data_IF_926475371982
#
_entry.id   IF_926475371982
#
_cell.length_a   1.000
_cell.length_b   1.000
_cell.length_c   1.000
_cell.angle_alpha   90.00
_cell.angle_beta   90.00
_cell.angle_gamma   90.00
#
_symmetry.space_group_name_H-M   'P 1'
#
loop_
_entity.id
_entity.type
_entity.pdbx_description
1 polymer ?
#
# COMPACT_ATOMS: atom_id res chain seq x y z
N UNK A 1 -12.44 -48.34 0.88
CA UNK A 1 -11.85 -47.38 0.66
C UNK A 1 -12.12 -45.91 -0.03
N UNK A 2 -12.55 -45.19 1.12
CA UNK A 2 -13.69 -43.62 0.25
C UNK A 2 -11.93 -42.32 0.12
N UNK A 3 -11.62 -42.41 -0.96
CA UNK A 3 -10.42 -41.62 -1.35
C UNK A 3 -11.28 -40.12 -0.96
N UNK A 4 -10.57 -39.27 -0.20
CA UNK A 4 -10.92 -38.07 0.05
C UNK A 4 -10.53 -37.08 -1.22
N UNK A 5 -11.32 -36.24 -1.17
CA UNK A 5 -11.28 -35.55 -2.75
C UNK A 5 -10.34 -34.63 -1.93
N UNK A 6 -8.81 -34.35 -2.82
CA UNK A 6 -7.36 -33.20 -2.63
C UNK A 6 -8.78 -32.01 -2.95
N UNK A 7 -8.75 -31.31 -1.49
CA UNK A 7 -8.82 -30.04 -1.97
C UNK A 7 -7.90 -28.88 -2.21
N UNK A 8 -7.48 -28.54 -3.46
CA UNK A 8 -6.91 -27.63 -3.45
C UNK A 8 -7.51 -26.34 -3.04
N UNK A 9 -6.40 -25.33 -2.66
CA UNK A 9 -6.35 -24.39 -2.00
C UNK A 9 -7.26 -23.36 -2.61
N UNK A 10 -7.86 -23.33 -2.92
CA UNK A 10 -8.67 -22.48 -3.41
C UNK A 10 -9.35 -21.27 -1.78
N UNK A 11 -8.37 -21.27 -1.19
CA UNK A 11 -9.07 -20.46 0.12
C UNK A 11 -8.56 -19.02 0.19
N UNK A 12 -7.56 -18.92 -0.24
CA UNK A 12 -7.53 -17.30 -0.38
C UNK A 12 -8.27 -16.53 -1.41
N UNK A 13 -8.98 -16.81 -2.28
CA UNK A 13 -9.72 -16.40 -3.42
C UNK A 13 -10.75 -16.34 -2.53
N UNK A 14 -11.69 -17.73 -2.03
CA UNK A 14 -12.73 -17.45 -1.02
C UNK A 14 -12.74 -16.42 0.15
N UNK A 15 -11.43 -16.65 0.78
CA UNK A 15 -11.10 -15.79 2.05
C UNK A 15 -11.41 -13.99 1.35
N UNK A 16 -10.42 -13.65 0.27
CA UNK A 16 -10.81 -12.16 -0.35
C UNK A 16 -12.31 -12.07 -0.54
N UNK A 17 -13.12 -12.82 -0.67
CA UNK A 17 -15.01 -12.60 -1.36
C UNK A 17 -15.78 -12.75 0.24
N UNK A 18 -15.08 -13.50 1.13
CA UNK A 18 -15.62 -13.84 2.14
C UNK A 18 -15.61 -12.66 3.48
N UNK A 19 -14.50 -12.63 3.80
CA UNK A 19 -13.43 -11.72 4.55
C UNK A 19 -13.06 -10.06 4.37
N UNK A 20 -14.17 -9.19 5.63
CA UNK A 20 -13.89 -8.27 5.01
C UNK A 20 -12.31 -7.45 4.76
N UNK A 21 -11.93 -8.35 6.08
CA UNK A 21 -10.48 -8.16 6.57
C UNK A 21 -9.71 -8.61 6.00
N UNK A 22 -9.75 -9.23 5.22
CA UNK A 22 -9.00 -9.84 3.82
C UNK A 22 -8.89 -9.35 2.27
N UNK A 23 -9.89 -8.46 2.06
CA UNK A 23 -10.78 -7.71 1.43
C UNK A 23 -9.83 -6.39 1.61
N UNK A 24 -10.18 -5.73 2.64
CA UNK A 24 -9.48 -4.03 2.45
C UNK A 24 -8.02 -4.36 2.47
N UNK A 25 -7.42 -5.39 3.33
CA UNK A 25 -5.56 -5.31 3.43
C UNK A 25 -5.06 -5.58 2.42
N UNK A 26 -6.33 -6.93 1.43
CA UNK A 26 -5.40 -7.38 0.26
C UNK A 26 -5.43 -5.61 -0.86
N UNK A 27 -6.77 -5.19 -1.19
CA UNK A 27 -6.87 -4.33 -2.01
C UNK A 27 -5.78 -2.90 -1.85
N UNK A 28 -5.35 -2.90 -0.46
CA UNK A 28 -4.23 -1.62 0.30
C UNK A 28 -2.98 -1.88 -0.20
N UNK A 29 -2.53 -3.32 0.43
CA UNK A 29 -1.11 -3.96 -0.51
C UNK A 29 -1.21 -3.84 -1.84
N UNK A 30 -2.18 -4.24 -2.43
CA UNK A 30 -1.82 -4.16 -3.96
C UNK A 30 -1.89 -3.04 -4.66
N UNK A 31 -2.64 -2.03 -3.87
CA UNK A 31 -2.29 -0.44 -4.45
C UNK A 31 -0.93 0.01 -3.75
N UNK A 32 -0.60 0.04 -2.71
CA UNK A 32 1.06 -0.16 -2.28
C UNK A 32 2.13 -0.49 -3.21
N UNK A 33 2.04 -1.66 -3.68
CA UNK A 33 2.66 -2.49 -4.37
C UNK A 33 2.76 -1.48 -5.71
N UNK A 34 1.75 -1.36 -6.62
CA UNK A 34 2.09 -0.70 -7.75
C UNK A 34 2.02 0.51 -7.23
N UNK A 35 1.65 1.50 -6.23
CA UNK A 35 2.00 2.79 -6.26
C UNK A 35 3.37 2.98 -6.39
N UNK A 36 3.94 2.17 -5.20
CA UNK A 36 5.35 1.96 -4.96
C UNK A 36 6.20 2.23 -6.35
N UNK A 37 6.08 0.92 -7.06
CA UNK A 37 6.72 0.55 -8.28
C UNK A 37 6.47 1.26 -9.27
N UNK A 38 5.42 2.06 -9.58
CA UNK A 38 4.99 3.16 -10.82
C UNK A 38 5.74 4.33 -10.26
N UNK A 39 5.62 4.43 -8.76
CA UNK A 39 6.37 6.00 -8.44
C UNK A 39 8.14 5.57 -8.28
N UNK A 40 8.83 4.52 -8.17
CA UNK A 40 9.92 4.39 -8.41
C UNK A 40 10.58 4.02 -9.69
N UNK A 41 9.84 3.94 -10.88
CA UNK A 41 9.89 4.00 -12.59
C UNK A 41 9.98 5.62 -12.59
N UNK A 42 8.39 6.08 -12.42
CA UNK A 42 9.15 8.08 -12.31
C UNK A 42 9.46 8.24 -12.27
N UNK A 43 10.71 8.63 -10.83
CA UNK A 43 11.40 8.98 -10.22
C UNK A 43 12.55 8.82 -10.57
N UNK A 44 13.10 7.24 -11.09
CA UNK A 44 14.39 7.06 -11.92
C UNK A 44 14.44 7.56 -13.17
N UNK A 45 12.87 7.49 -14.05
CA UNK A 45 13.03 8.36 -15.32
C UNK A 45 13.20 10.31 -14.73
N UNK A 46 13.04 10.64 -13.11
CA UNK A 46 13.31 12.11 -13.19
C UNK A 46 14.15 12.52 -12.58
N UNK A 47 15.39 11.42 -12.14
CA UNK A 47 16.43 11.77 -11.26
C UNK A 47 17.49 12.80 -11.46
N UNK A 48 17.73 13.02 -12.98
CA UNK A 48 18.34 14.03 -13.65
C UNK A 48 17.99 15.36 -13.49
N UNK A 49 16.95 15.37 -13.40
CA UNK A 49 16.39 16.97 -12.91
C UNK A 49 15.58 17.09 -12.12
N UNK A 50 15.51 16.57 -10.84
CA UNK A 50 15.69 16.57 -9.56
C UNK A 50 16.85 16.96 -8.76
N UNK A 51 16.73 18.29 -8.67
CA UNK A 51 18.28 18.62 -8.11
C UNK A 51 18.60 18.33 -6.29
N UNK A 52 17.69 18.08 -5.67
CA UNK A 52 18.16 17.65 -4.31
C UNK A 52 17.64 16.69 -3.46
N UNK A 53 17.89 16.02 -2.86
CA UNK A 53 17.10 14.51 -2.16
C UNK A 53 16.34 14.88 -1.62
N UNK A 54 15.87 16.13 -1.13
CA UNK A 54 15.03 16.58 -0.63
C UNK A 54 13.32 16.61 -1.55
N UNK A 55 13.96 17.16 -2.39
CA UNK A 55 12.93 17.30 -3.63
C UNK A 55 12.23 15.91 -4.08
N UNK A 56 13.68 15.35 -4.19
CA UNK A 56 13.32 13.75 -4.75
C UNK A 56 12.72 13.03 -3.80
N UNK A 57 12.44 12.98 -2.32
CA UNK A 57 11.92 12.26 -1.34
C UNK A 57 10.61 13.21 -1.51
N UNK A 58 10.47 14.58 -1.42
CA UNK A 58 8.71 15.22 -1.77
C UNK A 58 8.32 14.61 -2.87
N UNK A 59 8.79 14.87 -3.87
CA UNK A 59 7.73 13.94 -5.41
C UNK A 59 7.66 12.98 -5.23
N UNK A 60 8.50 12.06 -4.27
CA UNK A 60 8.40 10.67 -4.28
C UNK A 60 6.96 10.12 -3.55
N UNK A 61 6.68 10.96 -2.35
CA UNK A 61 5.92 10.92 -1.17
C UNK A 61 4.06 11.90 -2.42
N UNK A 62 4.14 12.73 -3.20
CA UNK A 62 3.27 12.96 -3.78
C UNK A 62 3.13 12.20 -4.78
N UNK A 63 3.82 11.58 -6.05
CA UNK A 63 3.55 10.66 -6.53
C UNK A 63 3.21 9.54 -6.03
N UNK A 64 3.06 8.87 -5.35
CA UNK A 64 2.94 7.62 -4.65
C UNK A 64 1.90 7.54 -3.90
N UNK A 65 1.84 8.90 -3.37
CA UNK A 65 0.57 8.70 -2.66
C UNK A 65 -1.18 8.85 -3.40
N UNK A 66 -0.65 10.04 -4.71
CA UNK A 66 -1.75 10.05 -5.62
C UNK A 66 -2.13 8.56 -6.18
N UNK A 67 -1.20 7.66 -6.72
CA UNK A 67 -0.97 6.84 -7.56
C UNK A 67 -1.74 5.71 -6.52
N UNK A 68 -1.66 5.59 -5.46
CA UNK A 68 -2.10 5.16 -4.21
C UNK A 68 -3.28 4.94 -3.37
N UNK A 69 -3.67 6.39 -3.72
CA UNK A 69 -5.40 6.69 -3.27
C UNK A 69 -6.14 6.24 -4.56
N UNK A 70 -5.59 6.37 -5.90
CA UNK A 70 -6.22 6.43 -7.06
C UNK A 70 -6.53 4.59 -7.46
N UNK A 71 -5.58 3.75 -7.49
CA UNK A 71 -5.40 2.47 -7.31
C UNK A 71 -6.21 1.60 -6.32
N UNK A 72 -6.42 1.98 -5.16
CA UNK A 72 -6.86 1.84 -4.01
C UNK A 72 -8.36 2.14 -4.26
N UNK A 73 -8.83 3.43 -4.77
CA UNK A 73 -9.94 3.36 -4.68
C UNK A 73 -10.78 2.65 -6.15
N UNK A 74 -10.39 2.37 -6.94
CA UNK A 74 -10.28 1.78 -8.25
C UNK A 74 -10.74 0.25 -7.62
N UNK A 75 -9.78 -0.16 -6.65
CA UNK A 75 -9.89 -2.13 -6.67
C UNK A 75 -10.88 -2.14 -5.42
N UNK A 76 -10.97 -1.16 -4.70
CA UNK A 76 -11.94 -1.28 -3.14
C UNK A 76 -13.52 -1.07 -3.87
N UNK A 77 -13.50 0.04 -4.80
CA UNK A 77 -14.96 -0.29 -5.57
C UNK A 77 -15.21 -0.92 -6.69
N UNK A 78 -14.97 -1.89 -6.98
CA UNK A 78 -14.67 -2.89 -7.92
C UNK A 78 -15.31 -4.01 -7.05
N UNK A 79 -14.06 -4.36 -6.14
CA UNK A 79 -14.33 -5.49 -5.33
C UNK A 79 -15.83 -5.27 -4.45
N UNK A 80 -16.08 -3.56 -3.87
CA UNK A 80 -17.03 -4.11 -2.57
C UNK A 80 -18.30 -2.99 -3.31
N UNK A 81 -18.79 -3.23 -4.90
CA UNK A 81 -19.91 -2.62 -5.34
C UNK A 81 -21.22 -2.44 -4.58
N UNK A 82 -21.21 -3.51 -3.82
CA UNK A 82 -22.83 -3.35 -2.68
C UNK A 82 -22.87 -2.53 -1.67
N UNK A 83 -21.57 -2.19 -0.95
CA UNK A 83 -21.89 -1.45 -0.14
C UNK A 83 -21.44 0.11 -0.09
N UNK A 84 -21.36 0.71 -1.61
CA UNK A 84 -21.24 2.02 -2.16
C UNK A 84 -20.31 2.90 -1.33
N UNK A 85 -20.29 4.25 -2.33
CA UNK A 85 -19.06 5.08 -1.84
C UNK A 85 -18.57 5.37 -0.32
N UNK A 86 -19.84 5.05 0.66
CA UNK A 86 -19.34 5.18 2.07
C UNK A 86 -18.32 4.56 2.30
N UNK A 87 -18.51 3.16 2.01
CA UNK A 87 -17.49 2.40 2.72
C UNK A 87 -16.18 2.58 2.73
N UNK A 88 -15.95 2.87 1.18
CA UNK A 88 -14.82 3.68 0.48
C UNK A 88 -14.53 4.50 1.56
N UNK A 89 -14.79 5.46 1.49
CA UNK A 89 -14.91 7.23 2.76
C UNK A 89 -14.19 6.44 3.69
N UNK A 90 -14.83 5.90 4.79
CA UNK A 90 -14.54 5.23 6.30
C UNK A 90 -13.38 3.97 5.57
N UNK A 91 -12.94 3.41 5.08
CA UNK A 91 -11.90 2.75 5.06
C UNK A 91 -10.89 3.73 4.63
N UNK A 92 -10.86 4.94 4.04
CA UNK A 92 -9.62 5.74 3.22
C UNK A 92 -9.53 6.89 4.62
N UNK A 93 -10.57 7.06 5.34
CA UNK A 93 -10.41 7.78 6.70
C UNK A 93 -9.16 7.23 7.73
N UNK A 94 -9.97 5.75 7.93
CA UNK A 94 -8.52 4.84 8.55
C UNK A 94 -6.98 4.77 7.95
N UNK A 95 -7.22 5.17 6.45
CA UNK A 95 -5.80 4.94 6.25
C UNK A 95 -4.89 6.31 6.14
N UNK A 96 -6.05 7.46 6.28
CA UNK A 96 -5.38 8.85 6.82
C UNK A 96 -4.44 9.18 7.49
N UNK A 97 -5.38 7.90 8.79
CA UNK A 97 -5.01 8.13 9.82
C UNK A 97 -3.59 7.44 10.46
N UNK A 98 -3.10 6.72 9.26
CA UNK A 98 -1.61 6.48 9.25
C UNK A 98 -0.76 6.44 8.23
N UNK A 99 -1.52 7.01 7.18
CA UNK A 99 -0.49 7.77 6.40
C UNK A 99 0.55 8.50 7.31
N UNK A 100 0.59 9.41 7.59
CA UNK A 100 1.49 10.06 7.89
C UNK A 100 2.67 8.66 8.41
N UNK A 101 2.38 8.25 9.48
CA UNK A 101 3.48 7.29 9.75
C UNK A 101 4.38 6.64 8.53
N UNK A 102 3.28 6.31 7.47
CA UNK A 102 3.74 5.36 6.11
C UNK A 102 4.98 6.26 5.50
N UNK A 103 4.85 7.76 5.34
CA UNK A 103 5.86 8.25 4.72
C UNK A 103 6.86 9.00 5.89
N UNK A 104 6.68 9.42 6.96
CA UNK A 104 7.70 9.37 7.49
C UNK A 104 8.90 8.19 7.82
N UNK A 105 8.57 6.85 7.68
CA UNK A 105 9.16 5.87 7.91
C UNK A 105 9.75 5.54 6.16
N UNK A 106 9.05 5.56 5.20
CA UNK A 106 9.06 5.73 3.78
C UNK A 106 10.65 6.87 3.50
N UNK A 107 9.69 8.05 3.68
CA UNK A 107 11.02 9.39 3.46
C UNK A 107 12.07 9.16 3.96
N UNK A 108 11.94 9.01 5.40
CA UNK A 108 13.11 8.74 5.87
C UNK A 108 14.16 7.88 5.48
N UNK A 109 13.71 6.82 5.26
CA UNK A 109 14.66 5.66 4.71
C UNK A 109 15.08 5.79 3.50
N UNK A 110 13.80 6.38 2.34
CA UNK A 110 14.93 7.08 1.09
C UNK A 110 15.77 7.81 1.07
N UNK A 111 15.47 9.20 1.95
CA UNK A 111 16.24 10.15 1.85
C UNK A 111 17.88 9.74 2.69
N UNK A 112 17.89 8.17 3.34
CA UNK A 112 18.84 7.82 4.13
C UNK A 112 19.54 7.23 2.98
N UNK A 113 18.85 6.30 2.04
CA UNK A 113 19.54 5.74 0.87
C UNK A 113 20.01 6.28 0.05
N UNK A 114 19.40 7.52 -0.43
CA UNK A 114 19.90 8.17 -1.07
C UNK A 114 20.96 8.81 -1.00
N UNK A 115 21.59 9.05 0.35
CA UNK A 115 22.56 9.76 1.16
C UNK A 115 23.74 8.57 0.98
N UNK A 116 23.32 7.28 1.07
CA UNK A 116 24.64 6.40 0.93
C UNK A 116 24.30 5.68 -0.53
N UNK A 117 24.05 7.05 -1.54
CA UNK A 117 24.07 6.71 -2.85
C UNK A 117 23.63 5.51 -3.93
N UNK A 118 22.54 5.12 -3.31
CA UNK A 118 21.79 4.43 -3.95
C UNK A 118 20.41 5.05 -4.36
N UNK A 119 20.90 4.27 -6.12
CA UNK A 119 19.89 5.24 -7.38
C UNK A 119 18.21 5.44 -6.79
N UNK A 120 17.65 6.44 -6.86
CA UNK A 120 16.70 7.01 -6.27
C UNK A 120 15.15 5.84 -6.68
N UNK A 121 15.08 5.08 -7.47
CA UNK A 121 13.83 4.29 -8.06
C UNK A 121 14.24 3.08 -7.11
N UNK A 122 15.83 2.93 -6.98
CA UNK A 122 15.53 1.48 -5.80
C UNK A 122 15.54 2.26 -4.38
N UNK A 123 15.91 2.86 -4.20
CA UNK A 123 15.44 3.74 -2.69
C UNK A 123 14.36 3.45 -2.57
N UNK A 124 13.50 4.44 -3.62
CA UNK A 124 11.53 4.29 -3.32
C UNK A 124 11.02 2.46 -3.04
N UNK A 125 11.81 1.94 -4.25
CA UNK A 125 11.25 -0.20 -3.82
C UNK A 125 11.45 -0.40 -2.14
N UNK A 126 13.04 0.18 -1.98
CA UNK A 126 13.22 -0.54 -0.82
C UNK A 126 12.75 0.10 0.43
N UNK A 127 12.47 1.55 0.25
CA UNK A 127 12.37 2.11 1.33
C UNK A 127 10.55 2.21 1.95
N UNK A 128 9.96 2.37 0.37
CA UNK A 128 8.22 2.39 0.71
C UNK A 128 7.39 1.03 0.94
N UNK A 129 7.90 -0.10 0.30
CA UNK A 129 7.92 -1.54 0.57
C UNK A 129 8.47 -1.98 2.06
N UNK A 130 9.24 -1.47 2.66
CA UNK A 130 9.60 -1.38 3.53
C UNK A 130 8.61 -0.77 5.15
N UNK A 131 8.32 0.24 4.35
CA UNK A 131 6.83 1.23 5.21
C UNK A 131 6.23 0.22 5.33
N UNK A 132 5.21 -0.15 4.14
CA UNK A 132 3.87 -0.79 3.89
C UNK A 132 4.36 -2.15 4.81
N UNK A 133 5.06 -3.06 4.95
CA UNK A 133 5.39 -3.92 5.89
C UNK A 133 4.61 -3.51 7.33
N UNK A 134 5.63 -2.31 7.97
CA UNK A 134 5.76 -2.09 9.15
C UNK A 134 4.01 -1.29 9.19
N UNK A 135 3.58 -0.37 8.29
CA UNK A 135 2.55 0.34 8.54
C UNK A 135 1.51 -0.70 8.62
N UNK A 136 1.65 -1.45 7.74
CA UNK A 136 0.40 -3.23 7.72
C UNK A 136 0.09 -3.90 8.90
N UNK A 137 1.63 -3.89 9.42
CA UNK A 137 1.35 -4.48 11.06
C UNK A 137 0.28 -4.30 11.59
N UNK A 138 0.99 -2.36 11.77
CA UNK A 138 0.24 -1.40 12.83
C UNK A 138 -1.39 -1.24 12.14
N UNK A 139 -2.00 -1.42 11.30
CA UNK A 139 -3.22 -0.84 10.88
C UNK A 139 -4.31 -2.23 11.11
N UNK A 140 -3.23 -3.25 10.32
CA UNK A 140 -3.57 -4.45 10.91
C UNK A 140 -4.83 -4.91 12.48
N UNK A 141 -3.62 -4.38 13.61
CA UNK A 141 -3.83 -4.70 14.78
C UNK A 141 -4.82 -3.32 15.63
N UNK A 142 -4.83 -1.94 14.89
CA UNK A 142 -5.62 -1.22 15.20
C UNK A 142 -6.74 -1.51 14.41
N UNK A 143 -6.91 -1.85 12.91
CA UNK A 143 -8.49 -1.81 12.80
C UNK A 143 -8.70 -3.36 13.45
N UNK A 144 -8.25 -4.25 14.16
CA UNK A 144 -8.84 -5.30 15.14
C UNK A 144 -9.67 -4.83 16.09
N UNK A 145 -8.88 -3.91 17.00
CA UNK A 145 -9.20 -2.96 18.23
C UNK A 145 -10.04 -2.17 17.80
N UNK A 146 -10.18 -1.05 16.53
CA UNK A 146 -11.72 0.25 16.44
C UNK A 146 -12.60 -0.57 15.90
N UNK A 147 -12.53 -2.23 15.46
CA UNK A 147 -13.79 -2.30 15.24
C UNK A 147 -14.15 -2.39 13.15
N UNK A 148 -13.47 -2.11 12.94
CA UNK A 148 -12.92 -1.24 11.39
C UNK A 148 -13.35 -2.70 10.65
N UNK A 149 -12.72 -4.32 11.20
CA UNK A 149 -13.32 -5.46 10.52
C UNK A 149 -14.51 -6.01 10.62
N UNK A 150 -15.54 -6.23 11.63
CA UNK A 150 -16.75 -6.45 11.86
C UNK A 150 -18.00 -5.80 10.90
#
# INVERSE_FOLDING_TARGET
MRTRPVRFPMEPLNRYKTSRLWNINANIVLADIVSTSATALIIQLLQSKLTTRLVIVTVTAIVDGTISLAVFAGLHTYANRARGITDLFRVQLHRWILSPLHYLVGSGLQFMLLAAGVRAGIGVLVAYLSAVAIVRTIHSLYGKKSGLFH
#
